data_IF_040377296754
#
_entry.id   IF_040377296754
#
_cell.length_a   1.000
_cell.length_b   1.000
_cell.length_c   1.000
_cell.angle_alpha   90.00
_cell.angle_beta   90.00
_cell.angle_gamma   90.00
#
_symmetry.space_group_name_H-M   'P 1'
#
loop_
_entity.id
_entity.type
_entity.pdbx_description
1 polymer ?
#
# COMPACT_ATOMS: atom_id res chain seq x y z
N UNK A 1 -29.64 -102.65 -94.08
CA UNK A 1 -29.79 -101.70 -94.29
C UNK A 1 -30.70 -100.67 -93.03
N UNK A 2 -31.59 -101.07 -93.05
CA UNK A 2 -32.77 -100.62 -91.50
C UNK A 2 -32.08 -100.62 -90.30
N UNK A 3 -31.74 -101.94 -90.31
CA UNK A 3 -31.57 -102.56 -88.98
C UNK A 3 -30.10 -101.23 -88.24
N UNK A 4 -29.15 -101.39 -89.51
CA UNK A 4 -27.82 -100.80 -89.52
C UNK A 4 -28.17 -98.66 -89.12
N UNK A 5 -28.71 -98.59 -90.18
CA UNK A 5 -29.14 -97.23 -89.97
C UNK A 5 -30.32 -96.72 -88.37
N UNK A 6 -30.94 -97.52 -88.16
CA UNK A 6 -31.71 -97.56 -87.03
C UNK A 6 -30.56 -97.73 -85.40
N UNK A 7 -29.93 -98.87 -85.79
CA UNK A 7 -28.31 -98.94 -84.78
C UNK A 7 -28.01 -97.97 -84.99
N UNK A 8 -27.36 -97.09 -85.76
CA UNK A 8 -26.44 -96.57 -85.86
C UNK A 8 -26.87 -94.94 -85.38
N UNK A 9 -27.85 -94.39 -85.97
CA UNK A 9 -29.32 -93.70 -84.90
C UNK A 9 -29.05 -93.55 -83.82
N UNK A 10 -29.57 -94.60 -83.17
CA UNK A 10 -29.97 -94.87 -81.99
C UNK A 10 -28.68 -94.50 -80.95
N UNK A 11 -28.14 -95.49 -81.43
CA UNK A 11 -26.57 -95.04 -80.82
C UNK A 11 -25.57 -93.26 -80.58
N UNK A 12 -25.73 -93.24 -82.04
CA UNK A 12 -25.02 -91.72 -82.20
C UNK A 12 -26.00 -90.72 -81.46
N UNK A 13 -27.92 -90.59 -81.57
CA UNK A 13 -28.21 -90.14 -80.80
C UNK A 13 -28.31 -90.25 -79.28
N UNK A 14 -28.00 -91.30 -78.56
CA UNK A 14 -28.10 -91.75 -77.24
C UNK A 14 -26.25 -91.68 -76.27
N UNK A 15 -25.23 -91.63 -77.35
CA UNK A 15 -24.11 -91.10 -76.92
C UNK A 15 -23.81 -90.18 -77.28
N UNK A 16 -24.17 -89.54 -78.11
CA UNK A 16 -23.76 -87.84 -78.05
C UNK A 16 -25.06 -87.13 -77.21
N UNK A 17 -25.98 -87.67 -77.16
CA UNK A 17 -27.08 -86.39 -76.39
C UNK A 17 -26.94 -87.18 -75.20
N UNK A 18 -26.36 -88.18 -74.30
CA UNK A 18 -25.99 -87.93 -73.29
C UNK A 18 -24.72 -88.14 -72.55
N UNK A 19 -23.97 -88.13 -73.87
CA UNK A 19 -22.10 -87.74 -73.48
C UNK A 19 -22.05 -86.05 -73.42
N UNK A 20 -23.16 -85.47 -74.34
CA UNK A 20 -23.15 -84.03 -74.54
C UNK A 20 -24.03 -83.43 -73.46
N UNK A 21 -25.00 -83.85 -73.09
CA UNK A 21 -25.94 -83.24 -71.99
C UNK A 21 -25.10 -83.53 -70.83
N UNK A 22 -24.91 -84.92 -70.15
CA UNK A 22 -24.33 -84.93 -68.99
C UNK A 22 -22.83 -84.24 -69.23
N UNK A 23 -21.67 -84.56 -69.76
CA UNK A 23 -20.65 -83.62 -69.76
C UNK A 23 -20.69 -82.78 -69.64
N UNK A 24 -21.68 -81.88 -70.31
CA UNK A 24 -21.31 -80.21 -70.91
C UNK A 24 -22.74 -79.33 -69.26
N UNK A 25 -23.71 -80.06 -69.16
CA UNK A 25 -24.07 -79.62 -67.92
C UNK A 25 -23.57 -80.11 -66.79
N UNK A 26 -23.09 -81.37 -66.25
CA UNK A 26 -22.66 -81.20 -65.38
C UNK A 26 -21.24 -80.14 -64.93
N UNK A 27 -20.09 -80.76 -66.02
CA UNK A 27 -18.90 -79.96 -65.95
C UNK A 27 -19.31 -78.44 -66.36
N UNK A 28 -20.01 -77.73 -66.71
CA UNK A 28 -20.35 -76.35 -66.92
C UNK A 28 -21.03 -75.79 -65.63
N UNK A 29 -22.12 -76.97 -64.94
CA UNK A 29 -22.85 -76.26 -64.01
C UNK A 29 -22.11 -76.43 -62.90
N UNK A 30 -21.31 -77.57 -62.33
CA UNK A 30 -20.46 -78.00 -61.56
C UNK A 30 -19.29 -77.08 -61.26
N UNK A 31 -18.65 -76.84 -62.96
CA UNK A 31 -17.27 -76.00 -62.90
C UNK A 31 -17.84 -74.25 -62.53
N UNK A 32 -18.86 -73.69 -63.60
CA UNK A 32 -19.42 -72.55 -63.02
C UNK A 32 -19.69 -71.99 -61.99
N UNK A 33 -20.75 -73.08 -61.12
CA UNK A 33 -21.19 -72.68 -59.68
C UNK A 33 -20.15 -72.81 -59.03
N UNK A 34 -18.79 -73.75 -58.90
CA UNK A 34 -18.28 -74.03 -57.85
C UNK A 34 -16.93 -72.45 -57.78
N UNK A 35 -16.46 -72.39 -59.60
CA UNK A 35 -15.17 -71.47 -59.20
C UNK A 35 -16.36 -70.26 -59.45
N UNK A 36 -17.26 -69.81 -59.46
CA UNK A 36 -18.45 -68.53 -59.49
C UNK A 36 -18.78 -68.37 -58.21
N UNK A 37 -19.36 -69.48 -57.68
CA UNK A 37 -19.71 -69.06 -55.78
C UNK A 37 -18.08 -68.93 -54.81
N UNK A 38 -17.58 -70.01 -55.27
CA UNK A 38 -15.98 -69.97 -54.46
C UNK A 38 -15.11 -68.87 -54.22
N UNK A 39 -15.26 -68.36 -55.95
CA UNK A 39 -14.21 -67.43 -56.43
C UNK A 39 -14.93 -65.98 -55.47
N UNK A 40 -16.09 -66.01 -55.90
CA UNK A 40 -17.13 -64.34 -55.91
C UNK A 40 -17.29 -64.09 -54.35
N UNK A 41 -17.74 -65.36 -54.01
CA UNK A 41 -18.00 -65.44 -51.91
C UNK A 41 -16.51 -64.67 -51.58
N UNK A 42 -15.10 -65.75 -51.61
CA UNK A 42 -14.13 -65.65 -50.86
C UNK A 42 -13.30 -64.26 -51.39
N UNK A 43 -13.51 -64.13 -52.84
CA UNK A 43 -12.61 -62.76 -53.18
C UNK A 43 -13.37 -61.40 -52.56
N UNK A 44 -14.88 -61.47 -52.37
CA UNK A 44 -15.51 -60.52 -52.07
C UNK A 44 -15.76 -60.44 -50.54
N UNK A 45 -15.61 -61.38 -49.74
CA UNK A 45 -15.89 -61.51 -48.61
C UNK A 45 -14.45 -61.13 -48.17
N UNK A 46 -13.65 -61.80 -48.17
CA UNK A 46 -11.77 -61.53 -47.44
C UNK A 46 -11.55 -59.70 -48.30
N UNK A 47 -11.92 -59.71 -49.33
CA UNK A 47 -11.36 -58.35 -49.55
C UNK A 47 -12.25 -56.87 -49.56
N UNK A 48 -13.41 -57.46 -49.08
CA UNK A 48 -14.66 -56.82 -48.58
C UNK A 48 -13.88 -56.41 -47.07
N UNK A 49 -14.07 -57.30 -46.31
CA UNK A 49 -14.22 -57.55 -44.79
C UNK A 49 -12.61 -57.10 -44.76
N UNK A 50 -11.76 -57.35 -45.25
CA UNK A 50 -10.46 -56.83 -44.87
C UNK A 50 -10.04 -55.64 -45.45
N UNK A 51 -10.42 -55.11 -46.84
CA UNK A 51 -10.39 -53.93 -47.20
C UNK A 51 -11.13 -52.83 -45.93
N UNK A 52 -12.28 -53.04 -45.72
CA UNK A 52 -13.55 -51.95 -45.41
C UNK A 52 -12.92 -52.21 -43.59
N UNK A 53 -12.50 -53.54 -42.80
CA UNK A 53 -12.13 -53.17 -41.82
C UNK A 53 -10.57 -52.77 -41.43
N UNK A 54 -9.96 -52.74 -42.15
CA UNK A 54 -8.61 -52.14 -41.88
C UNK A 54 -8.84 -50.95 -42.42
N UNK A 55 -9.42 -50.46 -43.59
CA UNK A 55 -8.96 -48.95 -43.70
C UNK A 55 -10.14 -48.19 -42.75
N UNK A 56 -11.29 -48.79 -42.25
CA UNK A 56 -12.23 -47.50 -41.50
C UNK A 56 -11.48 -48.11 -40.12
N UNK A 57 -10.81 -49.15 -39.71
CA UNK A 57 -10.65 -49.27 -38.25
C UNK A 57 -9.01 -48.14 -38.08
N UNK A 58 -8.27 -48.06 -39.08
CA UNK A 58 -7.13 -48.23 -39.33
C UNK A 58 -7.58 -46.34 -39.66
N UNK A 59 -7.99 -45.98 -40.22
CA UNK A 59 -8.32 -44.60 -40.20
C UNK A 59 -9.40 -43.94 -39.84
N UNK A 60 -10.37 -44.51 -39.05
CA UNK A 60 -10.98 -44.16 -37.97
C UNK A 60 -10.37 -43.88 -36.66
N UNK A 61 -9.81 -44.60 -36.11
CA UNK A 61 -8.38 -44.59 -34.97
C UNK A 61 -7.43 -43.56 -35.21
N UNK A 62 -6.64 -43.48 -36.18
CA UNK A 62 -5.28 -43.00 -36.65
C UNK A 62 -6.24 -41.42 -36.67
N UNK A 63 -7.25 -41.22 -37.58
CA UNK A 63 -8.19 -39.76 -37.82
C UNK A 63 -8.55 -39.24 -36.34
N UNK A 64 -8.97 -40.10 -36.02
CA UNK A 64 -9.90 -39.55 -34.73
C UNK A 64 -8.88 -39.36 -33.35
N UNK A 65 -7.80 -40.45 -32.85
CA UNK A 65 -7.25 -40.25 -32.18
C UNK A 65 -6.33 -38.91 -32.14
N UNK A 66 -5.81 -38.82 -33.63
CA UNK A 66 -4.34 -38.03 -33.54
C UNK A 66 -5.51 -36.71 -34.07
N UNK A 67 -6.44 -36.68 -34.72
CA UNK A 67 -6.91 -35.21 -34.45
C UNK A 67 -7.73 -34.58 -33.31
N UNK A 68 -8.30 -35.46 -32.45
CA UNK A 68 -8.74 -35.58 -31.46
C UNK A 68 -7.52 -34.97 -30.25
N UNK A 69 -6.19 -35.81 -29.64
CA UNK A 69 -5.40 -35.37 -29.24
C UNK A 69 -4.57 -34.02 -29.77
N UNK A 70 -4.37 -34.31 -30.65
CA UNK A 70 -4.09 -32.88 -31.19
C UNK A 70 -4.78 -31.68 -30.89
N UNK A 71 -5.92 -31.54 -31.48
CA UNK A 71 -6.69 -30.44 -31.20
C UNK A 71 -6.97 -30.28 -30.05
N UNK A 72 -7.47 -31.55 -28.93
CA UNK A 72 -7.91 -30.82 -27.48
C UNK A 72 -6.68 -30.85 -26.95
N UNK A 73 -5.24 -31.30 -27.24
CA UNK A 73 -4.31 -31.10 -26.43
C UNK A 73 -3.75 -29.61 -26.97
N UNK A 74 -3.47 -29.11 -28.19
CA UNK A 74 -3.03 -28.32 -28.31
C UNK A 74 -4.15 -26.82 -27.93
N UNK A 75 -5.27 -27.25 -28.05
CA UNK A 75 -6.66 -25.78 -27.80
C UNK A 75 -6.16 -25.78 -26.58
N UNK A 76 -6.46 -27.11 -25.53
CA UNK A 76 -6.64 -26.94 -24.10
C UNK A 76 -5.52 -26.02 -23.84
N UNK A 77 -4.35 -26.64 -23.97
CA UNK A 77 -3.15 -26.42 -23.70
C UNK A 77 -2.99 -24.54 -23.88
N UNK A 78 -3.13 -24.65 -25.22
CA UNK A 78 -2.56 -23.07 -25.69
C UNK A 78 -3.82 -21.91 -25.37
N UNK A 79 -5.10 -22.25 -25.12
CA UNK A 79 -5.98 -21.56 -24.65
C UNK A 79 -5.77 -21.30 -22.86
N UNK A 80 -5.92 -22.25 -22.24
CA UNK A 80 -5.76 -22.39 -20.75
C UNK A 80 -4.39 -21.81 -20.65
N UNK A 81 -3.44 -21.92 -21.13
CA UNK A 81 -2.31 -21.47 -20.91
C UNK A 81 -2.42 -19.76 -21.10
N UNK A 82 -2.74 -19.43 -22.19
CA UNK A 82 -3.25 -18.12 -22.62
C UNK A 82 -3.73 -17.26 -21.85
N UNK A 83 -4.83 -17.68 -21.38
CA UNK A 83 -6.39 -17.32 -21.06
C UNK A 83 -5.91 -17.10 -19.27
N UNK A 84 -4.96 -17.95 -18.67
CA UNK A 84 -4.94 -18.52 -17.46
C UNK A 84 -3.50 -16.98 -16.76
N UNK A 85 -2.78 -17.20 -17.87
CA UNK A 85 -1.27 -16.35 -18.19
C UNK A 85 -2.04 -14.86 -18.35
N UNK A 86 -2.65 -14.58 -19.24
CA UNK A 86 -3.01 -13.44 -18.98
C UNK A 86 -4.00 -12.61 -18.37
N UNK A 87 -5.06 -13.42 -18.01
CA UNK A 87 -6.04 -13.12 -17.26
C UNK A 87 -5.33 -12.97 -15.57
N UNK A 88 -4.66 -14.16 -15.26
CA UNK A 88 -3.66 -13.92 -14.04
C UNK A 88 -3.11 -12.57 -14.04
N UNK A 89 -2.05 -12.14 -15.20
CA UNK A 89 -1.03 -11.06 -14.90
C UNK A 89 -1.67 -10.42 -14.84
N UNK A 90 -2.55 -9.76 -15.87
CA UNK A 90 -3.15 -8.53 -16.62
C UNK A 90 -3.68 -8.28 -14.80
N UNK A 91 -4.95 -9.68 -14.29
CA UNK A 91 -5.70 -9.10 -13.29
C UNK A 91 -4.68 -8.64 -11.81
N UNK A 92 -4.00 -9.54 -11.80
CA UNK A 92 -3.04 -9.82 -10.27
C UNK A 92 -2.34 -8.27 -10.63
N UNK A 93 -1.66 -7.81 -11.56
CA UNK A 93 -1.08 -6.22 -11.98
C UNK A 93 -1.52 -5.48 -11.65
N UNK A 94 -3.29 -5.55 -12.57
CA UNK A 94 -4.04 -4.75 -12.11
C UNK A 94 -4.34 -4.14 -11.08
N UNK A 95 -4.80 -5.16 -9.80
CA UNK A 95 -5.39 -5.00 -8.83
C UNK A 95 -4.82 -4.91 -7.89
N UNK A 96 -2.81 -5.24 -7.78
CA UNK A 96 -2.14 -5.17 -6.71
C UNK A 96 -1.83 -3.80 -7.04
N UNK A 97 -1.14 -3.51 -8.40
CA UNK A 97 -0.78 -1.50 -8.66
C UNK A 97 -1.99 -1.05 -7.94
N UNK A 98 -2.94 -1.13 -8.62
CA UNK A 98 -3.89 -0.37 -8.37
C UNK A 98 -4.40 -0.04 -7.01
N UNK A 99 -4.89 -1.26 -6.17
CA UNK A 99 -4.74 -1.45 -4.70
C UNK A 99 -3.65 -0.98 -3.71
N UNK A 100 -2.58 -1.17 -4.28
CA UNK A 100 -1.36 -0.99 -3.26
C UNK A 100 -1.26 0.59 -3.46
N UNK A 101 -0.96 0.79 -4.97
CA UNK A 101 -0.58 2.38 -5.09
C UNK A 101 -1.92 3.42 -4.48
N UNK A 102 -2.73 3.25 -4.75
CA UNK A 102 -4.13 3.33 -4.48
C UNK A 102 -4.39 3.81 -2.65
N UNK A 103 -3.94 2.69 -1.83
CA UNK A 103 -4.46 2.44 -0.78
C UNK A 103 -3.06 3.20 0.38
N UNK A 104 -1.70 2.72 -0.41
CA UNK A 104 -0.36 3.14 0.18
C UNK A 104 -0.48 5.04 -0.11
N UNK A 105 -1.38 5.28 -1.14
CA UNK A 105 -0.81 6.72 -1.52
C UNK A 105 -1.96 7.38 -0.81
N UNK A 106 -3.36 6.96 -0.51
CA UNK A 106 -4.23 7.55 0.62
C UNK A 106 -3.92 7.62 1.30
N UNK A 107 -3.86 6.45 2.06
CA UNK A 107 -3.73 5.88 3.42
C UNK A 107 -2.63 6.71 4.09
N UNK A 108 -0.92 6.62 3.55
CA UNK A 108 -0.22 7.26 3.97
C UNK A 108 -0.02 9.15 3.74
N UNK A 109 -0.63 9.70 2.93
CA UNK A 109 -0.87 11.14 2.34
C UNK A 109 -1.79 11.59 3.67
N UNK A 110 -2.89 10.64 4.04
CA UNK A 110 -4.02 11.16 4.49
C UNK A 110 -3.26 11.05 5.79
N UNK A 111 -3.13 9.88 6.29
CA UNK A 111 -2.75 10.02 7.79
C UNK A 111 -1.36 10.61 8.27
N UNK A 112 -0.07 11.05 7.38
CA UNK A 112 0.59 11.26 7.64
C UNK A 112 0.37 12.70 7.69
N UNK A 113 -0.29 13.88 6.24
CA UNK A 113 -0.52 14.83 6.50
C UNK A 113 -1.89 15.25 7.60
N UNK A 114 -2.83 14.64 7.77
CA UNK A 114 -3.62 14.77 9.15
C UNK A 114 -2.78 14.60 10.32
N UNK A 115 -1.80 13.60 11.00
CA UNK A 115 -1.18 12.99 11.83
C UNK A 115 -0.27 14.57 12.28
N UNK A 116 0.46 14.60 10.94
CA UNK A 116 1.98 15.80 11.14
C UNK A 116 1.18 17.12 11.23
N UNK A 117 -0.20 17.46 10.57
CA UNK A 117 -0.65 18.57 10.85
C UNK A 117 -1.11 19.34 12.13
N UNK A 118 -1.71 17.78 12.64
CA UNK A 118 -2.58 17.95 13.73
C UNK A 118 -1.58 18.07 15.12
N UNK A 119 -0.89 16.91 15.06
CA UNK A 119 0.31 16.72 16.34
C UNK A 119 1.27 18.04 16.21
N UNK A 120 1.66 18.68 15.08
CA UNK A 120 2.68 19.53 15.12
C UNK A 120 1.91 21.11 15.56
N UNK A 121 0.25 21.25 15.00
CA UNK A 121 -0.35 22.62 15.11
C UNK A 121 -0.69 22.27 16.75
N UNK A 122 -1.43 21.07 16.39
CA UNK A 122 -1.73 21.18 18.17
C UNK A 122 -0.77 21.40 19.63
N UNK A 123 0.51 20.53 19.48
CA UNK A 123 1.84 20.37 20.00
C UNK A 123 1.96 21.62 20.14
N UNK A 124 2.56 22.32 19.21
CA UNK A 124 3.33 23.71 18.85
C UNK A 124 2.81 24.70 19.08
N UNK A 125 0.98 24.94 18.97
CA UNK A 125 0.38 25.98 19.75
C UNK A 125 0.34 25.23 20.85
N UNK A 126 -0.14 24.60 21.60
CA UNK A 126 0.00 24.21 22.52
C UNK A 126 1.05 24.71 23.95
N UNK A 127 2.27 23.97 23.57
CA UNK A 127 3.44 24.04 23.92
C UNK A 127 4.22 25.63 23.92
N UNK A 128 3.81 26.27 22.63
CA UNK A 128 4.34 27.69 23.00
C UNK A 128 3.61 28.80 23.55
N UNK A 129 1.98 28.96 23.33
CA UNK A 129 1.10 29.35 24.21
C UNK A 129 1.29 29.32 25.35
N UNK A 130 1.16 27.72 26.04
CA UNK A 130 1.44 27.78 27.15
C UNK A 130 3.02 28.02 28.18
N UNK A 131 4.05 27.67 27.18
CA UNK A 131 5.17 27.90 28.21
C UNK A 131 5.49 29.52 27.42
N UNK A 132 5.02 30.07 26.61
CA UNK A 132 5.64 31.38 26.41
C UNK A 132 5.05 32.29 27.36
N UNK A 133 3.07 32.21 27.73
CA UNK A 133 2.23 32.69 28.84
C UNK A 133 2.74 32.44 29.96
N UNK A 134 3.01 31.15 30.45
CA UNK A 134 3.44 30.83 31.99
C UNK A 134 4.70 31.37 32.39
N UNK A 135 5.41 30.90 31.28
CA UNK A 135 7.10 31.73 31.46
C UNK A 135 7.25 33.08 31.16
N UNK A 136 6.14 33.66 30.91
CA UNK A 136 6.39 35.13 30.44
C UNK A 136 5.49 35.80 31.74
N UNK A 137 4.32 35.32 32.07
CA UNK A 137 3.75 35.91 33.22
C UNK A 137 4.22 35.74 34.45
N UNK A 138 4.49 34.31 34.60
CA UNK A 138 5.25 34.10 36.12
C UNK A 138 6.71 34.75 36.29
N UNK A 139 7.47 34.94 34.92
CA UNK A 139 8.98 35.29 35.49
C UNK A 139 8.52 36.86 35.37
N UNK A 140 7.88 37.62 34.15
CA UNK A 140 7.74 38.83 34.50
C UNK A 140 6.91 39.41 36.00
N UNK A 141 5.99 38.78 36.13
CA UNK A 141 5.12 39.36 37.62
C UNK A 141 6.19 39.03 38.98
N UNK A 142 6.75 38.06 38.63
CA UNK A 142 7.73 37.48 40.28
C UNK A 142 8.58 38.34 39.87
N UNK A 143 9.67 38.27 38.97
CA UNK A 143 10.92 39.76 38.90
C UNK A 143 10.43 40.72 39.15
N UNK A 144 9.21 41.53 38.48
CA UNK A 144 8.75 42.67 38.51
C UNK A 144 8.53 43.28 40.07
N UNK A 145 7.60 41.68 40.73
CA UNK A 145 7.18 42.25 42.07
C UNK A 145 8.55 42.01 43.00
N UNK A 146 9.53 41.29 42.76
CA UNK A 146 10.27 40.94 44.05
C UNK A 146 11.33 42.29 43.53
N UNK A 147 12.11 42.47 42.06
CA UNK A 147 12.52 43.48 41.61
C UNK A 147 12.32 44.68 42.58
N UNK A 148 11.04 45.48 42.07
CA UNK A 148 10.47 46.26 42.57
C UNK A 148 10.12 46.69 43.90
N UNK A 149 9.39 45.72 44.49
CA UNK A 149 9.32 45.60 46.22
C UNK A 149 10.65 45.87 46.91
N UNK A 150 11.53 44.97 46.94
CA UNK A 150 12.63 44.56 47.39
C UNK A 150 13.35 45.64 46.80
N UNK A 151 14.06 45.97 45.88
CA UNK A 151 15.02 46.86 45.60
C UNK A 151 13.57 48.75 45.70
N UNK A 152 12.80 49.14 45.63
CA UNK A 152 11.92 50.23 46.23
C UNK A 152 11.95 50.45 47.65
N UNK A 153 11.77 49.08 48.47
CA UNK A 153 11.03 49.04 49.87
C UNK A 153 12.87 49.06 50.67
N UNK A 154 13.78 48.35 50.27
CA UNK A 154 15.49 48.30 51.14
C UNK A 154 15.64 49.86 50.18
N UNK A 155 15.67 50.47 48.95
CA UNK A 155 16.45 51.66 48.68
C UNK A 155 15.68 52.69 49.38
N UNK A 156 14.63 52.80 49.68
CA UNK A 156 13.67 53.83 49.60
C UNK A 156 13.76 53.82 51.67
N UNK A 157 13.80 52.44 52.33
CA UNK A 157 13.49 52.64 53.72
C UNK A 157 15.08 53.08 54.24
N UNK A 158 16.11 51.88 53.52
CA UNK A 158 17.55 52.95 53.79
C UNK A 158 17.96 53.82 53.37
N UNK A 159 17.61 54.42 52.15
CA UNK A 159 18.16 56.55 52.00
C UNK A 159 17.18 57.26 53.09
N UNK A 160 16.07 56.65 52.71
CA UNK A 160 15.02 57.79 53.94
C UNK A 160 15.41 57.40 55.29
N UNK A 161 15.87 56.40 55.89
CA UNK A 161 16.54 56.21 57.23
C UNK A 161 17.53 57.31 57.69
N UNK A 162 18.36 56.30 56.66
CA UNK A 162 20.07 56.89 56.69
C UNK A 162 20.28 58.26 56.38
N UNK A 163 19.56 58.83 55.26
CA UNK A 163 19.53 60.37 55.22
C UNK A 163 18.66 61.04 56.04
N UNK A 164 17.88 60.52 56.33
CA UNK A 164 17.11 61.62 57.56
C UNK A 164 17.37 61.62 58.88
N UNK A 165 18.18 60.67 59.54
CA UNK A 165 18.59 60.14 60.65
C UNK A 165 20.19 60.90 60.65
N UNK A 166 21.33 60.95 59.26
CA UNK A 166 22.49 61.49 59.57
C UNK A 166 21.85 62.66 59.19
N UNK A 167 21.74 63.57 58.10
CA UNK A 167 20.93 64.78 57.94
C UNK A 167 20.43 65.65 59.34
N UNK A 168 19.38 64.86 59.37
CA UNK A 168 18.50 65.29 60.68
C UNK A 168 19.62 65.79 61.92
N UNK A 169 19.88 64.05 62.19
CA UNK A 169 21.15 64.42 63.66
C UNK A 169 22.21 65.59 63.46
N UNK A 170 23.11 65.12 61.87
CA UNK A 170 24.17 66.36 62.17
C UNK A 170 23.96 67.78 62.08
N UNK A 171 22.74 67.92 61.21
CA UNK A 171 21.93 69.41 60.97
C UNK A 171 21.60 69.79 62.29
N UNK A 172 21.07 69.52 63.21
CA UNK A 172 20.46 69.65 64.03
C UNK A 172 21.29 69.62 65.23
N UNK A 173 22.02 69.00 65.54
CA UNK A 173 23.16 68.72 66.83
C UNK A 173 24.08 69.60 66.34
N UNK A 174 24.69 69.58 64.73
CA UNK A 174 25.48 70.76 64.91
C UNK A 174 25.39 72.23 64.54
N UNK A 175 23.88 71.89 64.25
CA UNK A 175 23.53 73.68 64.45
C UNK A 175 22.94 74.21 65.41
N UNK A 176 22.11 73.47 65.87
CA UNK A 176 21.94 74.10 67.33
C UNK A 176 22.83 74.22 68.55
N UNK A 177 23.86 73.45 68.40
CA UNK A 177 25.15 73.26 69.13
C UNK A 177 25.59 74.70 68.50
N UNK A 178 26.26 74.68 67.47
CA UNK A 178 26.99 76.10 67.07
C UNK A 178 26.12 77.27 67.36
N UNK A 179 24.78 77.40 66.69
CA UNK A 179 24.24 78.52 66.52
C UNK A 179 24.08 78.60 68.12
N UNK A 180 23.39 78.07 69.35
CA UNK A 180 23.38 77.96 70.70
C UNK A 180 24.46 78.59 71.45
N UNK A 181 25.57 77.97 71.24
CA UNK A 181 26.82 78.44 71.90
C UNK A 181 27.37 79.31 70.85
N UNK A 182 27.34 79.70 69.60
CA UNK A 182 27.87 81.13 69.45
C UNK A 182 27.17 82.04 69.36
N UNK A 183 25.74 82.00 69.50
CA UNK A 183 24.92 83.42 70.06
C UNK A 183 24.81 83.68 71.17
N UNK A 184 24.90 82.11 71.82
CA UNK A 184 24.68 82.52 73.28
C UNK A 184 25.66 83.46 73.79
N UNK A 185 26.79 82.86 73.55
CA UNK A 185 28.51 83.35 74.19
C UNK A 185 28.31 84.67 73.47
N UNK A 186 28.19 85.02 72.04
CA UNK A 186 28.78 85.77 71.88
C UNK A 186 27.88 87.29 72.30
N UNK A 187 26.73 87.09 72.16
CA UNK A 187 25.50 87.91 72.19
C UNK A 187 25.27 88.22 74.02
N UNK A 188 25.39 87.07 74.52
CA UNK A 188 25.46 87.45 76.36
C UNK A 188 26.77 88.11 76.92
N UNK A 189 28.01 87.53 76.18
CA UNK A 189 29.31 88.36 76.73
C UNK A 189 29.26 89.62 75.72
N UNK A 190 29.02 89.86 74.93
CA UNK A 190 29.01 91.37 74.12
C UNK A 190 28.07 92.07 74.47
N UNK A 191 26.57 91.45 75.06
CA UNK A 191 25.68 92.26 75.55
C UNK A 191 25.92 93.11 77.28
N UNK A 192 26.51 92.03 77.76
CA UNK A 192 26.61 92.07 79.13
C UNK A 192 28.13 92.76 79.53
N UNK A 193 28.92 92.41 78.90
CA UNK A 193 30.50 93.39 79.19
C UNK A 193 29.90 94.95 78.58
N UNK A 194 29.21 95.29 76.82
CA UNK A 194 28.83 96.60 76.64
C UNK A 194 27.97 97.21 77.59
N UNK A 195 26.72 96.33 77.75
CA UNK A 195 25.82 96.73 78.91
C UNK A 195 26.50 97.19 80.18
N UNK A 196 27.71 96.24 80.54
CA UNK A 196 28.59 96.59 81.90
C UNK A 196 28.92 97.68 82.19
N UNK A 197 29.81 98.43 80.97
CA UNK A 197 30.47 99.43 80.73
C UNK A 197 29.46 100.36 80.31
N UNK A 198 28.53 100.59 79.73
CA UNK A 198 27.78 101.56 79.32
C UNK A 198 26.98 102.44 81.22
N UNK A 199 26.53 101.00 81.48
CA UNK A 199 26.19 101.48 82.98
C UNK A 199 26.94 101.82 83.93
N UNK A 200 28.12 101.40 84.39
CA UNK A 200 29.35 101.97 84.84
C UNK A 200 30.19 103.06 84.26
N UNK A 201 29.87 103.37 82.96
CA UNK A 201 30.03 104.94 82.69
C UNK A 201 29.24 105.88 83.04
N UNK A 202 27.99 105.41 82.91
CA UNK A 202 26.20 106.60 83.07
C UNK A 202 25.80 106.53 84.70
N UNK A 203 26.43 105.63 85.21
CA UNK A 203 25.50 106.05 86.18
C UNK A 203 26.92 106.40 88.04
N UNK A 204 28.03 106.00 87.44
CA UNK A 204 29.29 106.54 88.40
C UNK A 204 29.93 107.77 87.90
#
# INVERSE_FOLDING_TARGET
IYLFIYLFIYLFIYLFIYLFIYLFIYLFIYLFIYLFIYLFIYLFIYLFIYLFIYLFIYLFIYLFIYLFIYLFIYLFIYLFIYLFIYLFIYLFIYLFIYLFIYLFIYLFIYLFIYLFIYLFIYLFIYLFIYLFIYLFIYLFIYLFIYLFIYLFIYLFIYLFIYLFIYLFIYLFIYLFIYLFIYLFIYLFIYLFIYLFIYLFIYLF
#
